data_IF_197993483239
#
_entry.id   IF_197993483239
#
_cell.length_a   1.000
_cell.length_b   1.000
_cell.length_c   1.000
_cell.angle_alpha   90.00
_cell.angle_beta   90.00
_cell.angle_gamma   90.00
#
_symmetry.space_group_name_H-M   'P 1'
#
loop_
_entity.id
_entity.type
_entity.pdbx_description
1 polymer ?
#
# COMPACT_ATOMS: atom_id res chain seq x y z
N UNK A 1 30.28 -3.05 7.83
CA UNK A 1 29.44 -1.70 8.30
C UNK A 1 29.05 -1.13 7.00
N UNK A 2 28.47 -1.83 6.30
CA UNK A 2 27.39 -1.17 4.99
C UNK A 2 26.31 0.37 5.66
N UNK A 3 26.81 1.40 5.46
CA UNK A 3 26.05 2.06 5.80
C UNK A 3 24.78 2.18 4.99
N UNK A 4 23.66 2.10 5.54
CA UNK A 4 22.16 2.37 5.18
C UNK A 4 22.38 3.87 3.88
N UNK A 5 21.29 3.43 3.49
CA UNK A 5 21.45 4.57 1.94
C UNK A 5 20.27 5.80 2.82
N UNK A 6 21.11 6.77 3.63
CA UNK A 6 20.73 7.79 3.56
C UNK A 6 19.95 8.39 2.58
N UNK A 7 18.60 7.81 2.28
CA UNK A 7 17.25 8.67 1.45
C UNK A 7 17.50 10.41 1.71
N UNK A 8 17.44 10.92 0.93
CA UNK A 8 17.01 12.00 0.68
C UNK A 8 15.24 12.56 1.42
N UNK A 9 15.73 13.25 2.18
CA UNK A 9 14.10 13.33 2.80
C UNK A 9 13.25 14.24 1.44
N UNK A 10 11.79 13.14 1.47
CA UNK A 10 10.57 13.32 0.54
C UNK A 10 10.09 14.73 0.15
N UNK A 11 9.59 15.19 -0.56
CA UNK A 11 8.43 16.13 0.11
C UNK A 11 7.58 16.12 0.86
N UNK A 12 7.11 17.42 1.32
CA UNK A 12 5.88 17.78 2.38
C UNK A 12 4.41 17.89 1.70
N UNK A 13 3.78 18.56 3.05
CA UNK A 13 2.01 18.95 2.22
C UNK A 13 2.31 20.09 1.60
N UNK A 14 3.33 21.34 1.86
CA UNK A 14 3.62 22.54 1.05
C UNK A 14 4.39 22.30 -0.12
N UNK A 15 4.80 20.89 -0.62
CA UNK A 15 5.33 20.83 -1.65
C UNK A 15 4.23 20.96 -3.02
N UNK A 16 2.61 20.21 -2.43
CA UNK A 16 1.70 20.13 -3.24
C UNK A 16 1.21 21.78 -3.77
N UNK A 17 0.69 21.26 -4.90
CA UNK A 17 0.07 22.66 -5.85
C UNK A 17 -1.22 22.60 -5.62
N UNK A 18 -1.73 22.97 -4.74
CA UNK A 18 -2.82 22.63 -3.84
C UNK A 18 -3.98 23.48 -4.74
N UNK A 19 -3.24 25.07 -5.58
CA UNK A 19 -4.15 25.92 -6.13
C UNK A 19 -4.53 25.30 -7.40
N UNK A 20 -3.99 24.03 -7.91
CA UNK A 20 -4.57 23.89 -9.21
C UNK A 20 -5.61 22.67 -9.01
N UNK A 21 -6.07 22.53 -7.72
CA UNK A 21 -7.37 21.64 -8.19
C UNK A 21 -8.59 22.20 -8.98
N UNK A 22 -8.89 20.87 -9.72
CA UNK A 22 -9.85 21.37 -10.44
C UNK A 22 -11.12 20.11 -10.07
N UNK A 23 -12.17 20.92 -9.35
CA UNK A 23 -13.33 19.82 -9.15
C UNK A 23 -13.86 19.44 -10.28
N UNK A 24 -13.86 19.61 -11.66
CA UNK A 24 -14.99 19.29 -12.47
C UNK A 24 -13.83 18.10 -13.52
N UNK A 25 -12.76 17.75 -13.25
CA UNK A 25 -12.02 15.85 -12.97
C UNK A 25 -11.69 15.43 -12.18
N UNK A 26 -12.98 15.82 -11.02
CA UNK A 26 -12.61 14.76 -9.95
C UNK A 26 -13.82 13.50 -10.72
N UNK A 27 -12.89 12.33 -10.64
CA UNK A 27 -13.86 11.28 -11.07
C UNK A 27 -14.10 10.31 -9.71
N UNK A 28 -15.54 10.29 -9.40
CA UNK A 28 -16.19 9.79 -8.58
C UNK A 28 -15.64 8.15 -7.58
N UNK A 29 -15.51 6.95 -8.87
CA UNK A 29 -14.67 6.18 -8.58
C UNK A 29 -13.33 6.08 -8.33
N UNK A 30 -12.71 7.09 -8.56
CA UNK A 30 -11.65 7.46 -8.09
C UNK A 30 -11.40 8.51 -7.07
N UNK A 31 -12.38 9.20 -6.81
CA UNK A 31 -12.63 9.60 -5.07
C UNK A 31 -12.92 8.72 -4.63
N UNK A 32 -13.58 8.12 -4.53
CA UNK A 32 -13.58 6.35 -3.79
C UNK A 32 -13.04 5.65 -3.00
N UNK A 33 -12.23 5.35 -4.38
CA UNK A 33 -10.67 4.53 -4.09
C UNK A 33 -9.29 5.49 -3.12
N UNK A 34 -9.50 6.80 -3.87
CA UNK A 34 -8.41 7.39 -3.11
C UNK A 34 -8.77 7.86 -1.51
N UNK A 35 -9.85 8.09 -1.34
CA UNK A 35 -10.59 8.23 0.69
C UNK A 35 -10.30 6.95 1.48
N UNK A 36 -10.78 5.52 0.23
CA UNK A 36 -10.01 4.06 1.46
C UNK A 36 -8.91 4.26 1.37
N UNK A 37 -7.89 4.45 0.32
CA UNK A 37 -6.75 4.27 0.39
C UNK A 37 -5.73 5.10 1.32
N UNK A 38 -6.50 6.38 1.82
CA UNK A 38 -5.97 7.21 2.57
C UNK A 38 -6.08 6.98 3.84
N UNK A 39 -7.31 6.20 4.37
CA UNK A 39 -7.34 5.63 5.57
C UNK A 39 -6.29 4.27 5.48
N UNK A 40 -5.83 3.77 5.12
CA UNK A 40 -4.78 2.59 4.59
C UNK A 40 -3.30 3.37 5.22
N UNK A 41 -3.23 3.83 4.02
CA UNK A 41 -2.14 5.04 4.39
C UNK A 41 -1.30 5.36 5.71
N UNK A 42 -2.78 6.26 6.48
CA UNK A 42 -2.76 6.81 7.30
C UNK A 42 -2.67 6.07 8.91
N UNK A 43 -2.83 4.65 8.73
CA UNK A 43 -2.86 3.49 9.72
C UNK A 43 -0.96 3.43 10.01
N UNK A 44 -0.63 3.74 9.15
CA UNK A 44 1.08 3.02 9.29
C UNK A 44 1.47 2.99 10.68
N UNK A 45 1.61 4.08 11.36
CA UNK A 45 2.22 3.69 13.07
C UNK A 45 2.07 2.56 13.30
N UNK A 46 1.07 1.73 13.52
CA UNK A 46 0.54 0.05 13.69
C UNK A 46 1.43 -0.36 13.18
N UNK A 47 1.80 -0.67 11.67
CA UNK A 47 2.72 -1.20 11.67
C UNK A 47 4.22 -0.78 11.91
N UNK A 48 4.33 0.51 11.53
CA UNK A 48 5.95 0.93 12.37
C UNK A 48 6.10 0.15 13.86
N UNK A 49 5.08 -0.25 14.56
CA UNK A 49 5.12 -0.45 15.98
C UNK A 49 5.46 -2.11 15.72
N UNK A 50 4.55 -2.64 14.93
CA UNK A 50 4.85 -4.28 14.85
C UNK A 50 6.54 -4.43 14.01
N UNK A 51 6.91 -3.98 13.03
CA UNK A 51 7.83 -3.70 12.80
C UNK A 51 9.28 -3.64 13.35
N UNK A 52 9.25 -2.69 14.06
CA UNK A 52 10.09 -2.08 15.30
C UNK A 52 10.20 -3.24 16.35
N UNK A 53 9.14 -4.15 16.69
CA UNK A 53 9.26 -5.60 17.30
C UNK A 53 10.16 -6.55 16.38
N UNK A 54 9.30 -6.78 15.50
CA UNK A 54 10.04 -7.51 14.41
C UNK A 54 11.70 -7.49 14.32
N UNK A 55 12.01 -6.12 14.67
CA UNK A 55 13.47 -5.86 14.11
C UNK A 55 14.13 -5.16 15.38
N UNK A 56 13.70 -5.60 16.90
CA UNK A 56 14.50 -5.33 18.10
C UNK A 56 15.65 -6.05 18.03
N UNK A 57 16.51 -5.20 18.06
CA UNK A 57 18.36 -5.55 18.34
C UNK A 57 18.87 -5.62 16.73
N UNK A 58 18.19 -4.78 15.49
CA UNK A 58 18.95 -4.71 14.55
C UNK A 58 19.47 -3.69 13.95
N UNK A 59 19.70 -2.99 15.34
CA UNK A 59 20.73 -1.66 15.36
C UNK A 59 19.77 -0.02 15.33
N UNK A 60 20.73 0.99 15.42
CA UNK A 60 19.90 2.07 15.05
C UNK A 60 19.01 2.57 14.01
N UNK A 61 19.75 2.18 12.82
CA UNK A 61 19.71 3.04 11.37
C UNK A 61 18.64 1.89 11.01
N UNK A 62 18.25 0.82 11.55
CA UNK A 62 17.57 0.11 11.30
C UNK A 62 16.29 0.48 11.83
N UNK A 63 16.17 0.91 12.93
CA UNK A 63 15.05 1.64 13.87
C UNK A 63 14.32 2.97 12.98
N UNK A 64 15.66 4.11 12.85
CA UNK A 64 15.43 5.26 12.34
C UNK A 64 14.92 5.21 10.56
N UNK A 65 14.81 4.26 10.12
CA UNK A 65 14.59 3.79 9.07
C UNK A 65 13.37 3.73 8.93
N UNK A 66 12.40 2.63 9.72
CA UNK A 66 11.66 1.87 10.10
C UNK A 66 10.95 3.53 10.49
N UNK A 67 10.97 4.14 11.07
CA UNK A 67 10.69 5.10 11.93
C UNK A 67 10.04 6.40 10.55
N UNK A 68 11.28 6.33 9.81
CA UNK A 68 11.02 7.26 8.36
C UNK A 68 9.97 7.25 7.37
N UNK A 69 10.06 5.62 7.38
CA UNK A 69 8.89 5.08 5.92
C UNK A 69 7.67 5.43 6.90
N UNK A 70 7.74 4.92 8.00
CA UNK A 70 5.75 5.34 8.76
C UNK A 70 6.00 6.96 9.04
N UNK A 71 6.64 8.26 8.37
CA UNK A 71 6.74 9.02 8.83
C UNK A 71 6.09 9.41 6.77
N UNK A 72 6.54 9.01 6.28
CA UNK A 72 6.42 9.11 4.83
C UNK A 72 4.89 8.06 4.18
N UNK A 73 4.58 7.30 4.90
CA UNK A 73 3.00 6.62 4.58
C UNK A 73 2.01 7.43 5.42
N UNK A 74 2.25 7.53 6.46
CA UNK A 74 1.38 8.90 7.63
C UNK A 74 1.14 9.85 6.77
N UNK A 75 2.31 10.66 5.93
CA UNK A 75 1.92 11.57 4.86
C UNK A 75 1.06 11.81 3.66
N UNK A 76 1.49 10.67 2.74
CA UNK A 76 1.00 10.19 1.98
C UNK A 76 -1.09 9.77 2.14
N UNK A 77 -1.56 9.04 3.45
CA UNK A 77 -2.52 9.28 4.31
C UNK A 77 -3.34 10.98 4.14
N UNK A 78 -2.05 11.64 4.75
CA UNK A 78 -2.34 13.13 4.87
C UNK A 78 -2.93 13.81 3.65
N UNK A 79 -2.00 13.74 2.47
CA UNK A 79 -2.15 13.86 1.30
C UNK A 79 -3.31 13.65 0.51
N UNK A 80 -3.35 12.25 0.52
CA UNK A 80 -4.85 11.78 -0.07
C UNK A 80 -5.87 12.32 0.31
N UNK A 81 -6.03 12.30 1.86
CA UNK A 81 -7.23 12.90 3.14
C UNK A 81 -7.70 14.09 2.48
N UNK A 82 -6.18 14.65 2.81
CA UNK A 82 -6.71 16.65 2.21
C UNK A 82 -7.29 16.83 0.67
N UNK A 83 -6.89 16.08 -0.54
CA UNK A 83 -7.34 16.08 -1.59
C UNK A 83 -8.35 15.87 -1.57
N UNK A 84 -8.89 14.59 -1.11
CA UNK A 84 -10.53 13.90 -0.81
C UNK A 84 -11.33 14.81 0.21
N UNK A 85 -10.87 15.43 0.99
CA UNK A 85 -12.05 16.29 2.09
C UNK A 85 -12.28 17.70 0.67
N UNK A 86 -10.77 17.81 0.10
CA UNK A 86 -11.41 19.32 -0.85
C UNK A 86 -12.62 18.81 -2.08
N UNK A 87 -12.64 17.79 -2.55
CA UNK A 87 -12.96 17.29 -3.55
C UNK A 87 -14.50 17.12 -3.17
N UNK A 88 -14.23 16.32 -1.77
CA UNK A 88 -15.76 16.09 -1.28
C UNK A 88 -15.65 16.41 0.21
N UNK A 89 -16.19 17.56 0.54
CA UNK A 89 -16.92 18.79 1.59
C UNK A 89 -17.22 17.56 3.32
N UNK A 90 -17.99 16.10 2.36
CA UNK A 90 -18.92 15.39 3.83
C UNK A 90 -17.96 14.46 4.18
N UNK A 91 -16.55 14.37 3.58
CA UNK A 91 -15.60 13.30 3.95
C UNK A 91 -15.15 14.08 5.13
N UNK A 92 -13.96 13.21 6.45
CA UNK A 92 -13.18 14.13 7.30
C UNK A 92 -12.66 12.71 7.44
N UNK A 93 -11.17 12.70 6.90
CA UNK A 93 -10.05 11.90 7.36
C UNK A 93 -9.62 11.36 8.97
N UNK A 94 -10.01 12.65 9.98
CA UNK A 94 -9.98 11.98 10.93
C UNK A 94 -11.36 11.14 11.94
N UNK A 95 -12.00 11.74 11.32
CA UNK A 95 -13.36 10.93 11.53
C UNK A 95 -13.92 9.64 10.73
N UNK A 96 -13.19 9.33 9.81
CA UNK A 96 -13.69 8.01 8.71
C UNK A 96 -12.23 7.09 9.29
N UNK A 97 -11.23 7.56 9.56
CA UNK A 97 -10.08 7.25 10.71
C UNK A 97 -10.21 6.53 11.60
N UNK A 98 -10.86 7.33 13.08
CA UNK A 98 -11.34 6.88 13.88
C UNK A 98 -12.82 5.54 13.89
N UNK A 99 -13.34 5.54 12.67
CA UNK A 99 -13.95 4.87 12.44
C UNK A 99 -13.80 3.89 12.18
N UNK A 100 -12.24 3.72 11.11
CA UNK A 100 -11.92 2.56 10.88
C UNK A 100 -11.31 1.76 11.72
N UNK A 101 -10.08 2.57 12.64
CA UNK A 101 -9.62 2.17 14.17
C UNK A 101 -10.12 1.58 14.99
N UNK A 102 -11.65 1.84 15.29
CA UNK A 102 -12.78 1.31 16.05
C UNK A 102 -13.11 -0.23 15.51
N UNK A 103 -13.18 -0.73 14.33
CA UNK A 103 -13.33 -1.53 14.17
C UNK A 103 -12.61 -2.74 13.06
N UNK A 104 -11.15 -2.35 12.94
CA UNK A 104 -10.17 -2.99 12.15
C UNK A 104 -9.35 -3.00 13.44
N UNK A 105 -8.77 -4.20 13.47
CA UNK A 105 -7.56 -4.29 13.96
C UNK A 105 -6.54 -5.87 13.04
N UNK A 106 -5.48 -5.52 12.27
CA UNK A 106 -4.54 -6.22 11.82
C UNK A 106 -4.36 -7.77 12.83
N UNK A 107 -4.61 -8.58 12.55
CA UNK A 107 -4.56 -9.91 12.88
C UNK A 107 -3.40 -10.49 13.59
N UNK A 108 -2.36 -9.95 12.69
CA UNK A 108 -0.85 -10.07 12.92
C UNK A 108 -0.04 -9.01 13.92
N UNK A 109 -1.66 -8.12 14.57
CA UNK A 109 -0.90 -7.31 15.97
C UNK A 109 -0.89 -8.26 17.10
N UNK A 110 -1.64 -8.93 17.43
CA UNK A 110 -2.30 -9.62 18.08
C UNK A 110 -1.89 -11.54 18.36
N UNK A 111 -1.23 -11.68 17.40
CA UNK A 111 -0.67 -13.10 17.51
C UNK A 111 1.02 -13.51 17.65
N UNK A 112 1.58 -12.67 18.11
CA UNK A 112 3.42 -12.96 18.42
C UNK A 112 3.64 -11.73 18.94
N UNK A 113 3.72 -12.10 21.05
CA UNK A 113 4.70 -11.27 21.50
C UNK A 113 6.20 -10.74 21.02
N UNK A 114 7.09 -11.93 20.32
CA UNK A 114 8.31 -11.97 19.68
C UNK A 114 8.72 -12.26 18.77
N UNK A 115 7.70 -11.72 17.33
CA UNK A 115 8.83 -12.57 16.12
C UNK A 115 7.44 -12.32 15.15
N UNK A 116 8.16 -12.28 13.97
CA UNK A 116 7.33 -12.37 12.49
C UNK A 116 6.27 -13.00 12.29
N UNK A 117 4.56 -13.04 12.05
CA UNK A 117 4.35 -13.64 11.60
C UNK A 117 4.37 -14.60 10.28
N UNK A 118 5.52 -14.15 9.78
CA UNK A 118 6.03 -14.78 8.85
C UNK A 118 7.16 -15.87 8.55
N UNK A 119 7.64 -16.23 10.04
CA UNK A 119 8.46 -16.77 10.77
C UNK A 119 9.86 -16.27 10.55
N UNK A 120 10.41 -15.20 10.09
CA UNK A 120 11.66 -14.93 9.83
C UNK A 120 11.83 -13.71 9.50
N UNK A 121 12.62 -12.66 10.16
CA UNK A 121 12.74 -11.37 9.34
C UNK A 121 12.83 -11.01 7.71
N UNK A 122 14.13 -11.81 7.47
CA UNK A 122 13.88 -12.30 6.09
C UNK A 122 12.59 -12.32 5.01
N UNK A 123 11.40 -13.37 5.91
CA UNK A 123 9.97 -13.39 5.31
C UNK A 123 9.54 -12.48 5.86
N UNK A 124 9.54 -11.31 6.65
CA UNK A 124 9.08 -10.13 6.56
C UNK A 124 9.34 -9.01 5.45
N UNK A 125 10.52 -9.55 5.13
CA UNK A 125 10.98 -8.21 4.32
C UNK A 125 11.24 -8.73 2.94
N UNK A 126 10.51 -10.15 2.75
CA UNK A 126 9.83 -10.44 1.63
C UNK A 126 8.25 -9.85 0.99
N UNK A 127 7.71 -10.05 2.18
CA UNK A 127 6.13 -9.42 2.46
C UNK A 127 6.40 -8.29 2.57
N UNK A 128 7.16 -7.38 2.85
CA UNK A 128 7.04 -5.92 2.42
C UNK A 128 7.38 -5.67 1.05
N UNK A 129 8.67 -5.89 0.56
CA UNK A 129 8.31 -5.99 -0.73
C UNK A 129 7.12 -6.09 -2.02
N UNK A 130 6.33 -7.33 -1.56
CA UNK A 130 5.36 -7.47 -2.04
C UNK A 130 4.23 -6.05 -1.82
N UNK A 131 4.12 -5.73 -0.46
CA UNK A 131 3.30 -4.49 -0.14
C UNK A 131 3.36 -3.52 -1.10
N UNK A 132 5.03 -2.95 -0.95
CA UNK A 132 5.66 -1.73 -1.81
C UNK A 132 5.49 -1.63 -3.44
N UNK A 133 5.77 -3.63 -3.49
CA UNK A 133 4.90 -3.30 -5.30
C UNK A 133 3.93 -2.87 -5.63
N UNK A 134 2.88 -3.19 -4.61
CA UNK A 134 1.82 -2.93 -4.95
C UNK A 134 1.35 -2.01 -4.83
N UNK A 135 1.92 -1.00 -3.45
CA UNK A 135 1.36 0.53 -3.74
C UNK A 135 2.22 1.36 -4.40
N UNK A 136 3.22 1.03 -5.01
CA UNK A 136 4.11 1.72 -6.41
C UNK A 136 3.31 1.80 -7.44
N UNK A 137 2.48 0.43 -7.56
CA UNK A 137 2.28 0.07 -8.91
C UNK A 137 0.93 0.77 -9.07
N UNK A 138 0.26 0.80 -7.61
CA UNK A 138 -1.08 1.19 -7.81
C UNK A 138 -1.33 2.92 -7.89
N UNK A 139 -0.09 3.48 -7.30
CA UNK A 139 -0.29 5.05 -7.17
C UNK A 139 0.15 5.35 -8.86
N UNK A 140 1.17 4.40 -9.14
CA UNK A 140 1.58 4.46 -10.92
C UNK A 140 0.30 4.69 -11.60
N UNK A 141 -0.65 3.82 -11.18
CA UNK A 141 -2.11 3.75 -11.83
C UNK A 141 -3.09 5.54 -11.67
N UNK A 142 -3.43 5.49 -10.32
CA UNK A 142 -4.07 6.25 -10.23
C UNK A 142 -3.24 7.73 -11.29
N UNK A 143 -2.03 7.94 -10.89
CA UNK A 143 -1.40 9.16 -11.26
C UNK A 143 -1.79 9.12 -13.06
N UNK A 144 -1.71 7.51 -13.63
CA UNK A 144 -1.49 7.82 -15.11
C UNK A 144 -3.14 7.18 -15.70
N UNK A 145 -4.25 7.55 -14.61
CA UNK A 145 -5.76 7.14 -14.70
C UNK A 145 -6.24 8.99 -14.53
N UNK A 146 -5.50 9.52 -13.69
CA UNK A 146 -6.22 11.08 -12.87
C UNK A 146 -6.09 11.84 -14.14
N UNK A 147 -6.67 12.35 -14.34
CA UNK A 147 -7.13 14.21 -15.09
C UNK A 147 -7.15 15.37 -14.80
N UNK A 148 -7.01 14.72 -12.81
CA UNK A 148 -7.09 16.36 -12.01
C UNK A 148 -5.52 16.60 -11.40
N UNK A 149 -4.97 17.17 -11.64
CA UNK A 149 -3.74 17.99 -11.93
C UNK A 149 -3.38 17.46 -9.89
N UNK A 150 -3.85 18.22 -9.21
CA UNK A 150 -3.23 17.94 -7.66
C UNK A 150 -2.79 16.10 -7.55
N UNK A 151 -4.25 15.51 -7.65
CA UNK A 151 -4.45 13.82 -7.57
C UNK A 151 -3.54 13.12 -8.38
N UNK A 152 -2.70 13.71 -9.66
CA UNK A 152 -1.87 13.46 -10.66
C UNK A 152 -0.16 13.80 -9.91
N UNK A 153 -0.45 14.69 -9.56
CA UNK A 153 1.08 14.99 -8.66
C UNK A 153 0.75 14.39 -7.00
N UNK A 154 -0.08 14.44 -6.69
CA UNK A 154 -0.08 13.31 -5.10
C UNK A 154 0.48 11.82 -5.51
N UNK A 155 -0.44 11.46 -6.58
CA UNK A 155 0.17 9.86 -6.62
C UNK A 155 1.22 9.64 -7.21
N UNK A 156 1.89 10.57 -7.96
CA UNK A 156 3.38 10.60 -8.73
C UNK A 156 4.45 10.40 -7.62
N UNK A 157 4.42 11.42 -6.59
CA UNK A 157 5.19 11.55 -5.75
C UNK A 157 5.30 10.30 -4.36
N UNK A 158 4.05 9.88 -4.14
CA UNK A 158 3.94 8.48 -3.72
C UNK A 158 4.19 7.58 -4.47
N UNK A 159 3.97 7.11 -5.58
CA UNK A 159 4.55 5.93 -6.56
C UNK A 159 6.13 6.33 -6.55
N UNK A 160 6.30 7.21 -6.21
CA UNK A 160 8.27 6.91 -6.14
C UNK A 160 8.85 7.02 -5.42
N UNK A 161 7.87 7.69 -3.58
CA UNK A 161 8.46 6.84 -2.41
C UNK A 161 8.11 5.51 -2.21
N UNK A 162 7.23 4.74 -2.14
CA UNK A 162 6.98 3.49 -2.12
C UNK A 162 7.93 2.58 -3.54
N UNK A 163 8.06 3.18 -4.73
CA UNK A 163 9.32 2.23 -4.57
C UNK A 163 11.09 2.85 -4.14
N UNK A 164 10.80 3.51 -3.04
CA UNK A 164 11.93 3.65 -2.81
C UNK A 164 11.58 3.36 -1.33
N UNK A 165 10.71 2.86 -0.51
CA UNK A 165 10.35 1.89 0.23
C UNK A 165 10.18 0.45 -0.20
N UNK A 166 10.05 0.25 -1.29
CA UNK A 166 10.52 -0.98 -1.79
C UNK A 166 12.11 -1.24 -1.53
N UNK A 167 12.93 -0.52 -2.51
CA UNK A 167 14.66 -0.32 -2.08
C UNK A 167 14.72 -0.67 -1.21
N UNK A 168 14.22 0.36 0.09
CA UNK A 168 14.86 0.17 1.64
C UNK A 168 14.83 -1.57 1.96
N UNK A 169 13.30 -1.59 2.02
CA UNK A 169 13.21 -3.15 2.30
C UNK A 169 13.98 -4.58 1.65
N UNK A 170 14.17 -4.01 -0.12
CA UNK A 170 14.73 -5.25 -0.32
C UNK A 170 16.24 -5.08 0.14
N UNK A 171 16.96 -3.90 0.20
CA UNK A 171 18.02 -3.65 0.77
C UNK A 171 18.50 -4.53 1.91
N UNK A 172 17.57 -4.10 2.74
CA UNK A 172 17.62 -4.79 4.20
C UNK A 172 17.40 -6.42 3.98
N UNK A 173 16.51 -6.98 3.24
CA UNK A 173 16.29 -8.46 2.85
C UNK A 173 17.79 -8.92 2.19
N UNK A 174 18.54 -7.88 1.81
CA UNK A 174 19.87 -8.91 1.27
C UNK A 174 20.87 -8.48 2.31
N UNK A 175 20.77 -7.57 3.08
CA UNK A 175 21.62 -7.49 4.35
C UNK A 175 21.32 -8.32 5.40
N UNK A 176 20.22 -9.42 5.52
CA UNK A 176 19.95 -9.93 6.97
C UNK A 176 21.07 -11.27 6.75
N UNK A 177 22.03 -11.57 7.93
CA UNK A 177 22.65 -12.55 8.30
C UNK A 177 21.92 -13.66 8.72
N UNK A 178 20.38 -13.95 8.40
CA UNK A 178 20.12 -15.40 8.56
C UNK A 178 20.40 -15.77 7.10
N UNK A 179 20.18 -17.45 7.22
CA UNK A 179 19.87 -18.25 6.00
C UNK A 179 18.88 -18.02 5.00
N UNK A 180 19.38 -17.76 3.75
CA UNK A 180 18.09 -17.51 2.80
C UNK A 180 17.54 -18.78 3.21
N UNK A 181 16.22 -18.06 1.97
CA UNK A 181 14.72 -18.90 2.31
C UNK A 181 14.68 -19.61 1.18
N UNK A 182 14.31 -21.31 1.42
CA UNK A 182 14.23 -21.53 -0.25
C UNK A 182 13.17 -21.03 -1.43
N UNK A 183 13.37 -21.49 -2.78
CA UNK A 183 12.39 -20.32 -3.29
C UNK A 183 11.02 -20.64 -3.12
N UNK A 184 10.96 -21.86 -2.62
CA UNK A 184 8.99 -22.33 -2.39
C UNK A 184 8.64 -21.49 -1.19
N UNK A 185 9.71 -21.26 -0.14
CA UNK A 185 9.06 -20.72 1.17
C UNK A 185 8.82 -19.05 0.96
N UNK A 186 9.70 -18.50 -0.30
CA UNK A 186 9.72 -17.35 -0.83
C UNK A 186 8.40 -17.08 -1.56
N UNK A 187 7.98 -18.21 -2.32
CA UNK A 187 6.79 -18.07 -2.92
C UNK A 187 5.18 -17.66 -2.49
N UNK A 188 5.21 -19.01 -1.17
CA UNK A 188 4.72 -19.04 -0.01
C UNK A 188 4.18 -17.65 0.41
N UNK A 189 5.51 -17.16 1.28
CA UNK A 189 4.99 -15.62 1.33
C UNK A 189 4.63 -14.80 0.82
N UNK A 190 4.85 -14.52 -0.15
CA UNK A 190 4.57 -13.48 -1.43
C UNK A 190 3.16 -14.27 -1.83
N UNK A 191 2.87 -15.19 -1.62
CA UNK A 191 1.08 -15.42 -2.57
C UNK A 191 0.36 -15.68 -1.17
N UNK A 192 0.87 -15.51 0.17
CA UNK A 192 0.32 -15.67 1.76
C UNK A 192 -0.43 -13.55 1.76
N UNK A 193 0.59 -13.08 1.59
CA UNK A 193 0.69 -11.67 1.78
C UNK A 193 -0.01 -11.47 0.36
N UNK A 194 0.12 -11.40 -1.10
CA UNK A 194 -0.97 -11.29 -1.74
C UNK A 194 -2.59 -11.47 -1.36
N UNK A 195 -2.93 -12.46 -0.90
CA UNK A 195 -3.76 -13.24 -0.19
C UNK A 195 -4.95 -12.44 0.81
N UNK A 196 -3.61 -12.23 1.67
CA UNK A 196 -3.90 -11.01 2.94
C UNK A 196 -4.26 -9.24 2.56
N UNK A 197 -4.33 -8.97 1.20
CA UNK A 197 -4.43 -7.99 0.66
C UNK A 197 -5.65 -7.91 -0.07
N UNK A 198 -6.62 -9.12 0.13
CA UNK A 198 -7.80 -9.42 0.16
C UNK A 198 -9.02 -9.19 1.65
N UNK A 199 -8.03 -9.07 1.95
CA UNK A 199 -8.67 -9.03 3.78
C UNK A 199 -9.33 -8.35 3.86
N UNK A 200 -9.82 -8.03 5.70
CA UNK A 200 -11.23 -7.16 5.43
C UNK A 200 -10.38 -5.66 5.62
N UNK A 201 -9.23 -5.41 5.68
CA UNK A 201 -8.27 -3.91 5.76
C UNK A 201 -9.29 -3.07 4.49
N UNK A 202 -9.32 -3.38 3.22
CA UNK A 202 -9.37 -2.50 1.96
C UNK A 202 -11.33 -2.94 2.24
N UNK A 203 -11.85 -3.50 2.41
CA UNK A 203 -13.39 -3.75 2.59
C UNK A 203 -13.73 -2.65 3.45
N UNK A 204 -12.99 -2.45 4.41
CA UNK A 204 -13.48 -1.80 5.60
C UNK A 204 -13.33 -0.38 5.60
N UNK A 205 -11.84 0.10 5.00
CA UNK A 205 -11.24 1.14 4.52
C UNK A 205 -12.47 1.69 3.78
N UNK A 206 -12.70 1.16 2.77
CA UNK A 206 -13.56 1.63 1.65
C UNK A 206 -14.72 2.03 2.34
N UNK A 207 -15.46 1.24 3.22
CA UNK A 207 -17.11 1.30 3.92
C UNK A 207 -16.73 2.41 4.74
N UNK A 208 -15.99 3.07 6.06
CA UNK A 208 -15.47 3.51 6.74
C UNK A 208 -15.53 5.16 5.81
N UNK A 209 -14.51 4.83 4.47
CA UNK A 209 -14.54 5.98 4.14
C UNK A 209 -15.94 6.65 3.07
N UNK A 210 -17.05 5.60 2.55
CA UNK A 210 -17.48 5.98 2.01
C UNK A 210 -19.04 5.75 1.73
N UNK A 211 -19.56 5.37 3.20
CA UNK A 211 -20.42 5.55 4.16
C UNK A 211 -20.36 6.07 4.88
N UNK A 212 -21.19 7.33 4.99
CA UNK A 212 -21.52 8.20 6.32
C UNK A 212 -22.13 7.68 7.63
N UNK A 213 -21.83 8.24 8.53
CA UNK A 213 -22.30 7.63 9.94
C UNK A 213 -24.07 7.64 9.94
N UNK A 214 -24.48 8.80 9.39
CA UNK A 214 -25.98 8.27 9.42
C UNK A 214 -26.54 7.77 8.35
N UNK A 215 -25.91 7.37 7.38
CA UNK A 215 -25.87 6.29 6.32
C UNK A 215 -26.16 4.92 7.15
N UNK A 216 -25.32 4.34 8.06
CA UNK A 216 -24.83 3.21 8.69
C UNK A 216 -25.96 2.20 8.49
N UNK A 217 -27.16 2.79 9.33
CA UNK A 217 -28.49 2.08 9.65
C UNK A 217 -29.21 1.20 8.38
N UNK A 218 -28.61 1.83 7.07
CA UNK A 218 -29.52 1.66 5.91
C UNK A 218 -28.25 1.19 4.83
N UNK A 219 -27.50 0.71 5.18
CA UNK A 219 -25.96 0.35 4.74
C UNK A 219 -25.06 -0.34 5.25
N UNK A 220 -25.46 -1.10 6.12
CA UNK A 220 -24.49 -1.64 7.54
C UNK A 220 -23.05 -2.49 6.63
N UNK A 221 -22.43 -2.82 7.05
CA UNK A 221 -20.85 -3.54 6.63
C UNK A 221 -21.20 -4.65 6.35
N UNK A 222 -20.87 -5.10 5.03
CA UNK A 222 -20.79 -6.32 4.35
C UNK A 222 -19.46 -6.37 3.53
N UNK A 223 -18.12 -7.15 4.54
CA UNK A 223 -17.52 -7.26 3.65
C UNK A 223 -17.31 -8.12 1.70
N UNK A 224 -18.12 -8.63 1.85
CA UNK A 224 -18.37 -9.16 0.31
C UNK A 224 -18.79 -8.10 -0.73
N UNK A 225 -19.76 -7.16 0.07
CA UNK A 225 -20.36 -6.05 -0.70
C UNK A 225 -18.93 -5.14 -0.78
N UNK A 226 -18.65 -4.53 0.28
CA UNK A 226 -17.84 -3.51 0.09
C UNK A 226 -15.93 -3.83 -0.26
N UNK A 227 -15.46 -5.22 -0.29
CA UNK A 227 -14.40 -5.64 -0.85
C UNK A 227 -14.77 -5.61 -2.73
N UNK A 228 -16.57 -5.84 -3.23
CA UNK A 228 -16.47 -5.64 -4.77
C UNK A 228 -16.02 -4.27 -4.68
N UNK A 229 -16.69 -3.49 -4.64
CA UNK A 229 -16.87 -1.41 -4.61
C UNK A 229 -14.97 -1.32 -4.61
N UNK A 230 -14.55 -2.18 -3.44
CA UNK A 230 -13.24 -1.21 -3.08
C UNK A 230 -12.58 -2.19 -4.64
N UNK A 231 -13.00 -3.34 -5.13
CA UNK A 231 -12.10 -3.96 -6.19
C UNK A 231 -12.29 -2.92 -7.26
N UNK A 232 -13.57 -2.98 -7.41
CA UNK A 232 -14.31 -2.25 -8.66
C UNK A 232 -13.20 -0.44 -8.97
N UNK A 233 -13.49 -0.09 -7.76
CA UNK A 233 -12.80 1.36 -7.80
C UNK A 233 -11.46 0.97 -8.04
N UNK A 234 -10.53 0.01 -8.01
CA UNK A 234 -8.88 0.33 -7.96
C UNK A 234 -8.48 -0.33 -8.83
N UNK A 235 -9.39 -1.36 -10.09
CA UNK A 235 -9.24 -2.65 -10.77
C UNK A 235 -9.05 -1.25 -12.21
N UNK A 236 -10.21 -0.48 -11.84
CA UNK A 236 -10.08 0.40 -13.41
C UNK A 236 -9.19 1.50 -13.82
N UNK A 237 -8.25 1.72 -13.11
CA UNK A 237 -7.35 2.56 -13.06
C UNK A 237 -5.68 1.59 -13.80
N UNK A 238 -5.88 0.22 -13.59
CA UNK A 238 -4.97 -0.23 -13.84
C UNK A 238 -4.90 -0.78 -14.92
N UNK A 239 -3.09 -0.16 -15.91
CA UNK A 239 -2.55 -1.16 -17.23
C UNK A 239 -1.82 -1.98 -17.19
N UNK A 240 -1.74 -2.42 -18.28
CA UNK A 240 -0.84 -4.15 -18.12
C UNK A 240 0.63 -3.59 -17.74
N UNK A 241 1.37 -2.07 -18.02
CA UNK A 241 2.68 -2.12 -17.67
C UNK A 241 2.37 -2.17 -16.09
N UNK A 242 1.60 -1.51 -15.56
CA UNK A 242 1.33 -1.16 -13.97
C UNK A 242 1.29 -2.71 -13.41
N UNK A 243 0.87 -3.58 -14.37
CA UNK A 243 1.06 -4.97 -13.40
C UNK A 243 2.31 -6.23 -13.70
N UNK A 244 2.63 -5.44 -14.88
CA UNK A 244 3.70 -5.86 -15.59
C UNK A 244 5.08 -5.50 -14.27
N UNK A 245 4.86 -4.28 -14.01
CA UNK A 245 5.76 -4.03 -12.90
C UNK A 245 6.16 -4.33 -11.54
N UNK A 246 4.72 -4.58 -11.20
CA UNK A 246 4.61 -4.87 -9.79
C UNK A 246 5.02 -6.64 -9.94
N UNK A 247 4.92 -7.68 -11.13
CA UNK A 247 5.16 -8.78 -11.07
C UNK A 247 6.76 -8.69 -10.88
N UNK A 248 7.39 -7.77 -11.64
CA UNK A 248 8.45 -7.65 -12.23
C UNK A 248 9.41 -7.43 -10.75
N UNK A 249 9.02 -6.48 -9.71
CA UNK A 249 9.52 -5.99 -8.47
C UNK A 249 9.17 -7.56 -7.47
N UNK A 250 8.07 -8.30 -7.64
CA UNK A 250 7.87 -9.49 -6.63
C UNK A 250 8.76 -10.13 -7.13
N UNK A 251 9.17 -10.59 -8.36
CA UNK A 251 9.94 -11.28 -8.66
C UNK A 251 11.21 -11.50 -8.41
N UNK A 252 11.74 -10.58 -7.99
CA UNK A 252 13.11 -9.79 -8.28
C UNK A 252 13.38 -9.70 -6.75
N UNK A 253 12.28 -10.01 -5.42
CA UNK A 253 12.34 -9.90 -3.92
C UNK A 253 12.26 -11.30 -3.90
N UNK A 254 11.92 -12.33 -4.95
CA UNK A 254 12.09 -13.42 -4.20
C UNK A 254 13.48 -13.73 -5.22
N UNK A 255 14.31 -13.48 -5.95
CA UNK A 255 15.68 -14.10 -6.11
C UNK A 255 15.75 -14.54 -7.23
N UNK A 256 14.73 -14.50 -8.37
CA UNK A 256 14.10 -14.42 -9.46
C UNK A 256 15.01 -13.84 -11.07
N UNK A 257 14.84 -13.74 -11.45
CA UNK A 257 15.06 -13.03 -13.04
C UNK A 257 13.92 -11.83 -13.17
N UNK A 258 13.73 -10.87 -12.88
CA UNK A 258 12.28 -10.10 -13.18
C UNK A 258 12.23 -9.70 -14.72
N UNK A 259 13.21 -9.79 -15.69
CA UNK A 259 12.88 -9.73 -16.68
C UNK A 259 13.05 -11.08 -17.94
N UNK A 260 13.19 -12.10 -16.74
CA UNK A 260 12.82 -13.32 -17.68
C UNK A 260 11.42 -14.13 -18.25
N UNK A 261 11.03 -14.64 -18.75
CA UNK A 261 10.13 -15.38 -19.48
C UNK A 261 9.37 -15.66 -18.60
N UNK A 262 9.48 -16.09 -17.32
CA UNK A 262 8.37 -16.51 -16.38
C UNK A 262 7.73 -15.08 -15.62
N UNK A 263 8.50 -14.05 -15.20
CA UNK A 263 8.21 -12.63 -15.09
C UNK A 263 6.91 -12.08 -16.13
N UNK A 264 7.45 -12.45 -17.35
CA UNK A 264 6.50 -11.92 -18.65
C UNK A 264 5.02 -12.86 -18.43
N UNK A 265 5.51 -14.01 -18.09
CA UNK A 265 4.41 -14.88 -18.30
C UNK A 265 3.24 -15.07 -17.14
N UNK A 266 4.26 -14.82 -15.72
CA UNK A 266 3.34 -13.98 -14.70
C UNK A 266 2.48 -13.39 -14.95
N UNK A 267 2.86 -12.19 -15.49
CA UNK A 267 2.32 -10.56 -15.63
C UNK A 267 1.16 -10.80 -16.22
N UNK A 268 1.44 -11.23 -17.50
CA UNK A 268 -0.11 -11.60 -18.83
C UNK A 268 -1.23 -12.54 -17.78
N UNK A 269 -0.58 -13.62 -17.07
CA UNK A 269 -2.00 -14.26 -16.62
C UNK A 269 -2.16 -13.65 -15.79
N UNK A 270 -1.51 -12.55 -15.14
CA UNK A 270 -2.13 -11.58 -13.49
C UNK A 270 -3.16 -10.45 -14.28
N UNK A 271 -2.57 -9.93 -15.61
CA UNK A 271 -3.48 -8.65 -16.10
C UNK A 271 -4.47 -9.76 -16.55
N UNK A 272 -4.82 -10.74 -17.37
CA UNK A 272 -6.00 -11.75 -18.31
C UNK A 272 -6.75 -11.69 -16.72
N UNK A 273 -6.30 -12.06 -15.91
CA UNK A 273 -7.20 -12.25 -14.51
C UNK A 273 -7.93 -11.20 -14.00
N UNK A 274 -7.19 -9.98 -13.71
CA UNK A 274 -7.96 -8.82 -13.32
C UNK A 274 -8.73 -8.58 -14.21
N UNK A 275 -8.58 -8.21 -15.65
CA UNK A 275 -8.80 -7.19 -16.31
C UNK A 275 -10.50 -8.06 -16.95
N UNK A 276 -10.25 -9.44 -16.92
CA UNK A 276 -11.70 -10.07 -16.77
C UNK A 276 -12.84 -10.33 -15.57
N UNK A 277 -12.04 -9.89 -14.35
CA UNK A 277 -13.17 -8.96 -13.19
C UNK A 277 -13.51 -7.63 -13.14
N UNK A 278 -13.01 -7.09 -14.35
CA UNK A 278 -13.28 -5.64 -14.49
C UNK A 278 -14.32 -5.90 -15.51
N UNK A 279 -14.27 -6.36 -16.45
CA UNK A 279 -15.23 -6.48 -17.32
C UNK A 279 -16.85 -6.88 -16.99
#
# INVERSE_FOLDING_TARGET
>A
MTVAPVYKQGWDMDDIHWSLFDPAKVEPALLAAVKAAALVEYNAPDYVTYLKRVFAGSGIETMAALEQWGREETQHGRALGRWAEIADPKFNLEQAFARFRKGYTPAHFTASETGSVRGSRRGEMIARCVVESGTSSYYSAIRDASDEPVLTEIAGRIAADEYRHYKLFYDTLNAQSEPDLGLWKKLRIAVRRVRESDDDELAYSYYCANVLPEEEPANPYNRRKYSRLAGHASMGVYHRRHIQKLVQMVIKALGANPHGWLANLAGALLWRRLSAKSA
#
